data_IF_999089776252
#
_entry.id   IF_999089776252
#
_cell.length_a   1.000
_cell.length_b   1.000
_cell.length_c   1.000
_cell.angle_alpha   90.00
_cell.angle_beta   90.00
_cell.angle_gamma   90.00
#
_symmetry.space_group_name_H-M   'P 1'
#
loop_
_entity.id
_entity.type
_entity.pdbx_description
1 polymer ?
#
# COMPACT_ATOMS: atom_id res chain seq x y z
N UNK A 1 -11.70 -8.30 12.14
CA UNK A 1 -10.79 -8.98 10.39
C UNK A 1 -10.03 -7.67 10.02
N UNK A 2 -8.85 -7.18 9.94
CA UNK A 2 -8.30 -6.77 8.76
C UNK A 2 -7.90 -7.64 7.53
N UNK A 3 -8.42 -6.72 6.45
CA UNK A 3 -7.28 -7.39 5.27
C UNK A 3 -6.50 -6.14 5.08
N UNK A 4 -5.21 -6.61 4.23
CA UNK A 4 -4.00 -5.93 3.82
C UNK A 4 -3.87 -6.61 2.58
N UNK A 5 -3.72 -5.97 1.48
CA UNK A 5 -2.98 -6.19 0.24
C UNK A 5 -2.88 -5.15 -0.94
N UNK A 6 -2.88 -5.65 -2.01
CA UNK A 6 -2.26 -4.40 -3.00
C UNK A 6 -3.91 -4.25 -3.89
N UNK A 7 -3.95 -3.82 -5.13
CA UNK A 7 -5.62 -3.24 -5.60
C UNK A 7 -6.34 -4.34 -5.97
N UNK A 8 -5.61 -5.82 -5.69
CA UNK A 8 -6.05 -6.92 -6.12
C UNK A 8 -7.47 -7.42 -4.66
N UNK A 9 -6.69 -7.06 -3.66
CA UNK A 9 -8.02 -6.73 -2.25
C UNK A 9 -8.82 -6.00 -2.24
N UNK A 10 -8.74 -4.73 -3.12
CA UNK A 10 -9.97 -3.55 -3.63
C UNK A 10 -11.00 -3.96 -3.96
N UNK A 11 -10.74 -5.30 -4.35
CA UNK A 11 -11.79 -5.91 -5.28
C UNK A 11 -13.31 -6.23 -4.16
N UNK A 12 -12.50 -7.04 -3.05
CA UNK A 12 -13.14 -7.74 -2.11
C UNK A 12 -14.02 -6.03 -0.94
N UNK A 13 -15.05 -5.55 -1.43
CA UNK A 13 -15.87 -4.79 -0.51
C UNK A 13 -16.04 -5.16 0.48
N UNK A 14 -16.24 -3.91 1.42
CA UNK A 14 -16.63 -4.24 3.37
C UNK A 14 -18.00 -4.65 3.43
N UNK A 15 -19.09 -4.38 2.26
CA UNK A 15 -20.22 -4.66 2.17
C UNK A 15 -20.29 -6.03 1.48
N UNK A 16 -20.09 -6.29 1.03
CA UNK A 16 -20.06 -8.11 0.73
C UNK A 16 -19.35 -8.72 1.62
N UNK A 17 -18.32 -8.51 2.14
CA UNK A 17 -17.42 -9.49 3.34
C UNK A 17 -18.45 -8.83 4.45
N UNK A 18 -19.55 -8.24 4.99
CA UNK A 18 -20.03 -8.25 5.84
C UNK A 18 -21.33 -8.47 5.56
N UNK A 19 -22.15 -9.09 4.05
CA UNK A 19 -23.37 -10.02 3.82
C UNK A 19 -22.72 -11.70 4.38
N UNK A 20 -21.34 -11.73 4.07
CA UNK A 20 -20.87 -13.38 4.29
C UNK A 20 -20.76 -13.48 5.64
N UNK A 21 -19.97 -12.38 6.71
CA UNK A 21 -19.69 -12.87 8.18
C UNK A 21 -19.97 -11.05 8.76
N UNK A 22 -21.71 -11.48 8.99
CA UNK A 22 -22.61 -10.34 9.51
C UNK A 22 -22.07 -10.15 11.04
N UNK A 23 -21.11 -10.84 11.73
CA UNK A 23 -20.93 -10.80 13.19
C UNK A 23 -19.54 -10.10 12.71
N UNK A 24 -18.87 -9.88 11.94
CA UNK A 24 -17.73 -9.26 12.12
C UNK A 24 -17.17 -8.19 11.88
N UNK A 25 -16.39 -7.27 12.55
CA UNK A 25 -16.01 -5.94 12.43
C UNK A 25 -14.97 -6.43 11.38
N UNK A 26 -14.81 -5.96 9.99
CA UNK A 26 -13.99 -5.84 8.37
C UNK A 26 -13.60 -4.53 8.70
N UNK A 27 -12.14 -4.39 8.61
CA UNK A 27 -11.58 -3.26 7.98
C UNK A 27 -10.67 -3.60 6.74
N UNK A 28 -10.52 -2.91 5.81
CA UNK A 28 -10.07 -3.25 4.20
C UNK A 28 -8.82 -2.40 4.61
N UNK A 29 -7.50 -2.41 4.84
CA UNK A 29 -6.53 -1.34 4.49
C UNK A 29 -5.81 -1.72 3.35
N UNK A 30 -6.35 -2.12 2.38
CA UNK A 30 -5.27 -2.76 1.09
C UNK A 30 -5.45 -1.28 0.19
N UNK A 31 -4.69 -1.10 -0.45
CA UNK A 31 -4.41 0.11 -1.47
C UNK A 31 -3.63 -0.34 -2.39
N UNK A 32 -3.59 0.21 -3.48
CA UNK A 32 -2.56 0.07 -4.89
C UNK A 32 -1.59 -0.23 -4.63
N UNK A 33 -0.93 -1.24 -5.20
CA UNK A 33 0.88 -1.87 -5.41
C UNK A 33 1.33 -1.41 -3.63
N UNK A 34 0.92 -2.18 -2.34
CA UNK A 34 1.60 -2.33 -1.88
C UNK A 34 2.79 -3.36 -1.63
N UNK A 35 3.11 -2.86 -0.38
CA UNK A 35 4.76 -4.11 -0.06
C UNK A 35 4.86 -3.88 1.94
N UNK A 36 5.47 -5.36 2.08
CA UNK A 36 5.46 -5.80 3.74
C UNK A 36 5.74 -4.48 4.58
N UNK A 37 6.62 -3.30 4.03
CA UNK A 37 6.98 -2.41 4.82
C UNK A 37 5.91 -1.54 5.37
N UNK A 38 4.43 -1.38 3.79
CA UNK A 38 3.45 -0.85 4.18
C UNK A 38 2.32 -1.65 5.20
N UNK A 39 2.61 -2.83 4.99
CA UNK A 39 1.36 -3.95 5.94
C UNK A 39 2.51 -3.70 7.32
N UNK A 40 3.39 -3.63 7.67
CA UNK A 40 4.06 -3.38 9.08
C UNK A 40 3.66 -2.01 9.46
N UNK A 41 4.02 -1.18 8.78
CA UNK A 41 3.34 0.01 9.25
C UNK A 41 1.91 0.17 9.66
N UNK A 42 1.42 -0.47 8.96
CA UNK A 42 -0.15 -0.29 9.74
C UNK A 42 -0.46 -1.34 10.85
N UNK A 43 0.54 -2.35 10.50
CA UNK A 43 0.54 -3.45 11.92
C UNK A 43 0.49 -2.52 13.16
N UNK A 44 1.95 -1.88 12.89
CA UNK A 44 2.19 -1.19 14.57
C UNK A 44 1.33 -0.35 14.88
N UNK A 45 0.69 1.01 13.82
CA UNK A 45 -0.45 1.45 14.39
C UNK A 45 -1.30 1.14 15.03
N UNK A 46 -1.72 -0.48 14.25
CA UNK A 46 -2.98 -1.11 15.06
C UNK A 46 -2.41 -1.56 16.65
N UNK A 47 -1.85 -1.97 16.70
CA UNK A 47 -0.85 -2.38 17.80
C UNK A 47 -0.67 -1.02 18.73
N UNK A 48 0.04 -0.06 18.72
CA UNK A 48 -0.09 1.09 19.19
C UNK A 48 -1.28 1.70 19.69
N UNK A 49 -2.30 1.85 19.16
CA UNK A 49 -3.80 1.84 19.69
C UNK A 49 -4.58 1.02 19.98
N UNK A 50 -3.82 0.13 20.23
CA UNK A 50 -4.54 -1.07 21.50
C UNK A 50 -5.60 -2.22 20.40
N UNK A 51 -5.35 -2.01 19.30
CA UNK A 51 -6.14 -2.56 18.43
C UNK A 51 -5.73 -4.09 18.34
N UNK A 52 -6.23 -5.23 18.63
CA UNK A 52 -6.03 -6.65 18.87
C UNK A 52 -6.81 -7.45 18.04
N UNK A 53 -6.45 -7.45 16.31
CA UNK A 53 -7.48 -8.05 15.81
C UNK A 53 -7.34 -9.56 15.90
N UNK A 54 -8.43 -10.17 15.76
CA UNK A 54 -8.35 -11.73 15.91
C UNK A 54 -8.19 -12.22 14.84
N UNK A 55 -8.20 -11.84 13.36
CA UNK A 55 -8.08 -12.50 11.96
C UNK A 55 -7.32 -11.30 11.73
N UNK A 56 -6.34 -11.36 10.53
CA UNK A 56 -5.35 -10.73 9.66
C UNK A 56 -5.10 -11.64 8.43
N UNK A 57 -5.10 -10.94 7.54
CA UNK A 57 -5.27 -11.62 5.71
C UNK A 57 -4.66 -10.71 5.47
N UNK A 58 -3.36 -11.44 4.97
CA UNK A 58 -2.25 -10.55 4.06
C UNK A 58 -1.96 -10.80 2.80
N UNK A 59 -2.13 -10.26 1.37
CA UNK A 59 -1.74 -10.49 0.12
C UNK A 59 -0.08 -10.57 -0.26
N UNK A 60 0.35 -12.09 -0.54
CA UNK A 60 1.40 -11.70 -0.79
C UNK A 60 1.74 -11.78 -2.26
N UNK A 61 2.51 -11.09 -3.05
CA UNK A 61 2.33 -11.28 -4.16
C UNK A 61 4.50 -10.61 -4.89
N UNK A 62 4.29 -11.99 -5.79
CA UNK A 62 6.37 -12.06 -5.93
C UNK A 62 6.63 -10.74 -6.50
N UNK A 63 5.82 -9.76 -7.15
CA UNK A 63 6.10 -8.23 -7.42
C UNK A 63 6.50 -7.11 -5.75
N UNK A 64 5.61 -7.50 -5.12
CA UNK A 64 5.89 -6.41 -3.82
C UNK A 64 7.13 -7.22 -3.35
N UNK A 65 7.91 -8.50 -3.56
CA UNK A 65 9.36 -9.07 -3.21
C UNK A 65 10.31 -8.42 -3.99
N UNK A 66 10.39 -7.72 -5.45
CA UNK A 66 10.92 -7.46 -6.20
C UNK A 66 11.77 -6.19 -6.11
N UNK A 67 12.82 -6.18 -5.72
CA UNK A 67 13.90 -5.25 -5.90
C UNK A 67 13.97 -4.17 -6.60
N UNK A 68 13.92 -4.63 -8.35
CA UNK A 68 13.68 -3.98 -9.14
C UNK A 68 12.64 -3.16 -9.65
N UNK A 69 11.76 -3.58 -8.90
CA UNK A 69 10.09 -2.69 -8.61
C UNK A 69 10.04 -1.04 -8.10
N UNK A 70 9.77 -0.35 -9.26
CA UNK A 70 9.74 0.99 -8.57
C UNK A 70 8.78 1.28 -7.52
N UNK A 71 7.64 0.61 -7.63
CA UNK A 71 6.19 0.75 -6.54
C UNK A 71 6.91 1.01 -5.39
N UNK A 72 7.82 0.61 -4.71
CA UNK A 72 8.13 0.40 -3.28
C UNK A 72 8.03 2.13 -2.76
N UNK A 73 9.30 2.84 -3.64
CA UNK A 73 9.58 4.18 -3.53
C UNK A 73 8.74 5.09 -3.95
N UNK A 74 7.34 4.84 -5.20
CA UNK A 74 6.85 6.07 -5.75
C UNK A 74 5.10 5.74 -5.22
N UNK A 75 4.83 4.80 -4.39
CA UNK A 75 3.35 4.13 -3.94
C UNK A 75 3.93 4.56 -2.29
N UNK A 76 4.58 3.79 -1.31
CA UNK A 76 4.54 3.26 -0.07
C UNK A 76 5.75 4.51 0.33
N UNK A 77 6.71 4.73 0.08
CA UNK A 77 7.64 5.74 0.83
C UNK A 77 7.19 6.81 0.23
N UNK A 78 6.47 7.35 -0.75
CA UNK A 78 6.39 8.76 -0.55
C UNK A 78 4.72 9.25 -0.09
N UNK A 79 4.07 8.34 0.51
CA UNK A 79 2.52 8.14 0.63
C UNK A 79 2.29 8.03 1.66
N UNK A 80 2.97 6.90 2.18
CA UNK A 80 2.23 6.14 3.27
C UNK A 80 2.46 6.29 4.77
N UNK A 81 4.12 6.74 4.79
CA UNK A 81 5.17 6.66 5.95
C UNK A 81 5.05 7.89 6.73
N UNK A 82 5.38 7.97 7.72
CA UNK A 82 5.52 9.06 9.35
C UNK A 82 6.82 9.06 9.43
N UNK A 83 7.77 10.21 9.55
CA UNK A 83 9.31 10.02 9.73
C UNK A 83 9.93 9.45 11.10
N UNK A 84 8.55 8.99 12.19
CA UNK A 84 8.79 8.06 13.27
C UNK A 84 9.29 6.84 12.84
N UNK A 85 8.51 5.60 11.59
CA UNK A 85 8.57 4.86 11.19
C UNK A 85 9.89 5.15 10.18
N UNK A 86 10.35 5.84 9.42
CA UNK A 86 11.48 5.85 8.55
C UNK A 86 12.92 5.63 9.16
N UNK A 87 12.67 6.66 10.28
CA UNK A 87 13.71 6.82 11.38
C UNK A 87 14.46 5.22 12.00
N UNK A 88 12.94 4.88 12.58
CA UNK A 88 12.93 3.84 13.49
C UNK A 88 13.66 2.12 12.71
N UNK A 89 13.35 2.56 11.22
CA UNK A 89 13.93 1.21 10.08
C UNK A 89 14.37 1.72 8.91
N UNK A 90 15.35 2.82 9.11
CA UNK A 90 16.55 3.66 8.66
C UNK A 90 17.57 2.65 8.13
N UNK A 91 17.82 1.75 9.23
CA UNK A 91 18.74 0.28 8.79
C UNK A 91 18.42 -0.26 7.63
N UNK A 92 17.34 -1.19 8.00
CA UNK A 92 16.67 -2.17 6.61
C UNK A 92 16.42 -1.31 5.90
N UNK A 93 15.78 0.38 5.25
CA UNK A 93 14.83 1.11 4.50
C UNK A 93 16.84 1.04 3.32
N UNK A 94 17.60 1.29 4.29
CA UNK A 94 18.78 1.93 3.32
C UNK A 94 18.86 3.53 3.22
N UNK A 95 20.44 3.99 2.96
CA UNK A 95 20.56 5.27 2.97
C UNK A 95 19.82 5.81 1.64
N UNK A 96 19.57 5.04 0.59
CA UNK A 96 19.05 5.56 -0.78
C UNK A 96 17.17 5.86 -0.82
N UNK A 97 16.84 4.86 0.47
CA UNK A 97 15.71 5.44 0.90
C UNK A 97 15.23 6.06 1.59
N UNK A 98 15.62 6.27 2.88
CA UNK A 98 16.01 7.28 3.64
C UNK A 98 16.23 8.30 3.28
N UNK A 99 16.74 9.05 2.20
CA UNK A 99 17.05 10.11 1.50
C UNK A 99 16.15 10.65 0.50
N UNK A 100 15.77 10.05 -0.12
CA UNK A 100 14.87 9.69 -0.81
C UNK A 100 12.72 10.43 -0.03
N UNK A 101 12.85 9.73 1.09
CA UNK A 101 11.70 9.76 2.14
C UNK A 101 11.59 11.62 2.26
N UNK A 102 12.85 11.53 2.96
CA UNK A 102 13.66 13.42 3.40
C UNK A 102 13.14 14.14 2.45
N UNK A 103 13.65 13.94 1.53
CA UNK A 103 13.61 14.78 0.79
C UNK A 103 12.14 15.02 -0.22
N UNK A 104 11.77 14.21 -0.21
CA UNK A 104 10.05 14.64 -0.66
C UNK A 104 9.01 15.19 0.86
N UNK A 105 9.83 14.99 2.13
CA UNK A 105 8.98 14.71 2.90
C UNK A 105 9.07 16.34 3.35
N UNK A 106 10.04 16.95 3.27
CA UNK A 106 10.50 18.03 3.22
C UNK A 106 10.16 18.92 2.45
N UNK A 107 10.70 18.61 1.46
CA UNK A 107 10.73 19.84 -0.07
C UNK A 107 9.91 19.28 -1.19
N UNK A 108 8.99 18.03 -0.99
CA UNK A 108 8.04 17.88 -1.73
C UNK A 108 8.74 17.27 -3.37
N UNK A 109 10.27 17.12 -3.58
CA UNK A 109 10.86 16.76 -4.59
C UNK A 109 10.43 15.72 -5.92
N UNK A 110 9.57 14.91 -5.15
CA UNK A 110 8.58 14.18 -6.07
C UNK A 110 7.28 14.85 -6.91
N UNK A 111 6.89 15.54 -6.13
CA UNK A 111 5.98 16.51 -6.47
C UNK A 111 5.66 17.66 -7.27
N UNK A 112 6.72 18.63 -6.40
CA UNK A 112 7.30 20.03 -6.46
C UNK A 112 8.31 19.32 -8.05
N UNK A 113 8.78 18.94 -8.53
CA UNK A 113 9.66 18.48 -9.87
C UNK A 113 10.23 20.34 -10.23
N UNK A 114 11.21 21.32 -10.15
CA UNK A 114 11.55 21.83 -10.23
C UNK A 114 11.61 22.60 -11.92
N UNK A 115 10.91 22.34 -12.99
CA UNK A 115 10.39 22.70 -14.05
C UNK A 115 9.33 24.05 -13.87
N UNK A 116 9.72 25.31 -14.31
CA UNK A 116 9.66 26.52 -14.30
C UNK A 116 7.42 26.21 -15.04
N UNK A 117 8.06 25.25 -16.08
CA UNK A 117 6.29 25.07 -16.84
C UNK A 117 5.58 23.90 -15.97
N UNK A 118 6.13 23.38 -14.90
CA UNK A 118 4.76 23.08 -14.11
C UNK A 118 4.49 24.06 -12.94
N UNK A 119 5.10 25.21 -12.52
CA UNK A 119 5.38 26.49 -11.80
C UNK A 119 3.61 27.09 -12.30
N UNK A 120 3.94 27.28 -13.78
CA UNK A 120 3.38 28.19 -14.27
C UNK A 120 1.75 27.33 -14.66
N UNK A 121 2.17 25.89 -14.91
CA UNK A 121 0.81 25.48 -14.96
C UNK A 121 -0.18 24.99 -13.52
N UNK A 122 0.33 24.98 -12.36
CA UNK A 122 -0.26 25.29 -11.28
C UNK A 122 -0.75 26.80 -11.08
N UNK A 123 -0.38 27.73 -11.22
CA UNK A 123 -0.57 28.97 -11.11
C UNK A 123 -1.75 29.25 -11.99
N UNK A 124 -2.05 28.38 -12.68
CA UNK A 124 -3.50 28.59 -14.17
C UNK A 124 -4.40 27.41 -13.78
N UNK A 125 -4.21 26.73 -12.67
CA UNK A 125 -4.61 25.26 -12.78
C UNK A 125 -5.78 25.07 -11.66
N UNK A 126 -7.51 25.47 -13.30
CA UNK A 126 -8.54 25.36 -12.61
C UNK A 126 -9.09 24.63 -11.76
N UNK A 127 -8.31 22.93 -11.69
CA UNK A 127 -8.88 22.11 -11.07
C UNK A 127 -8.48 22.22 -10.22
N UNK A 128 -7.79 23.15 -8.75
CA UNK A 128 -7.61 22.50 -7.80
C UNK A 128 -8.82 22.29 -6.84
N UNK A 129 -9.70 23.08 -6.92
CA UNK A 129 -10.84 22.68 -6.14
C UNK A 129 -11.16 20.96 -6.66
N UNK A 130 -11.07 20.37 -7.54
CA UNK A 130 -11.57 19.65 -8.23
C UNK A 130 -10.79 18.36 -7.30
N UNK A 131 -9.28 18.69 -7.09
CA UNK A 131 -8.29 17.83 -6.68
C UNK A 131 -8.62 17.86 -4.84
N UNK A 132 -9.37 18.74 -4.28
CA UNK A 132 -9.49 19.32 -2.85
C UNK A 132 -10.73 18.39 -2.90
N UNK A 133 -11.77 18.70 -3.57
CA UNK A 133 -12.65 17.72 -3.77
C UNK A 133 -12.30 16.18 -3.06
N UNK A 134 -12.08 15.50 -3.96
CA UNK A 134 -11.43 14.19 -4.56
C UNK A 134 -10.89 14.06 -3.49
N UNK A 135 -10.05 14.66 -2.67
CA UNK A 135 -8.95 14.11 -1.49
C UNK A 135 -10.02 14.16 -0.27
N UNK A 136 -11.12 15.04 -0.38
CA UNK A 136 -12.02 15.03 0.91
C UNK A 136 -13.10 13.92 0.67
N UNK A 137 -13.33 13.58 -0.51
CA UNK A 137 -14.78 12.28 -0.86
C UNK A 137 -13.57 11.09 -0.71
N UNK A 138 -12.53 11.21 -0.51
CA UNK A 138 -11.44 9.85 -0.08
C UNK A 138 -11.69 10.04 1.01
N UNK A 139 -11.11 10.70 1.88
CA UNK A 139 -10.84 10.59 3.16
C UNK A 139 -12.47 10.10 3.85
N UNK A 140 -13.48 10.98 3.35
CA UNK A 140 -14.83 10.48 4.02
C UNK A 140 -15.34 8.97 3.63
N UNK A 141 -14.92 8.52 2.51
CA UNK A 141 -15.54 7.52 1.78
C UNK A 141 -14.12 6.47 3.16
N UNK A 142 -12.96 6.47 3.02
CA UNK A 142 -11.97 6.35 3.92
C UNK A 142 -12.57 5.53 5.23
N UNK A 143 -13.29 6.52 6.19
CA UNK A 143 -13.56 6.82 7.25
C UNK A 143 -15.39 5.71 7.07
N UNK A 144 -15.99 5.97 6.45
CA UNK A 144 -17.47 5.32 6.23
C UNK A 144 -17.47 3.87 5.99
N UNK A 145 -16.62 3.53 5.34
CA UNK A 145 -16.60 2.00 4.47
C UNK A 145 -15.38 1.59 5.46
N UNK A 146 -14.96 1.43 7.01
CA UNK A 146 -13.96 0.82 7.15
C UNK A 146 -12.54 0.63 6.25
N UNK A 147 -11.79 1.86 6.26
CA UNK A 147 -10.87 1.92 5.20
C UNK A 147 -10.59 1.18 3.72
N UNK A 148 -11.73 0.55 3.42
CA UNK A 148 -11.91 0.19 2.10
C UNK A 148 -11.66 1.37 1.18
N UNK A 149 -10.70 1.17 0.50
CA UNK A 149 -10.45 2.31 -1.17
C UNK A 149 -10.79 1.59 -2.42
N UNK A 150 -11.60 2.92 -3.13
CA UNK A 150 -12.47 2.72 -3.75
C UNK A 150 -11.53 2.04 -4.87
N UNK A 151 -11.59 1.35 -5.84
CA UNK A 151 -10.47 0.46 -6.77
C UNK A 151 -10.84 1.72 -7.96
N UNK A 152 -10.00 2.40 -8.90
CA UNK A 152 -10.24 2.85 -9.69
C UNK A 152 -10.10 2.12 -10.81
N UNK A 153 -10.54 0.90 -11.26
CA UNK A 153 -10.71 -0.21 -12.03
C UNK A 153 -11.81 -0.71 -11.27
N UNK A 154 -13.36 -0.06 -11.43
CA UNK A 154 -14.08 -0.11 -11.35
C UNK A 154 -15.01 -1.61 -11.23
N UNK A 155 -15.65 -2.30 -10.92
CA UNK A 155 -16.34 -3.51 -11.30
C UNK A 155 -15.69 -4.22 -12.25
N UNK A 156 -14.17 -4.68 -13.08
CA UNK A 156 -14.22 -4.83 -14.20
C UNK A 156 -14.13 -6.44 -14.41
N UNK A 157 -14.92 -7.11 -14.91
CA UNK A 157 -14.36 -8.48 -14.93
C UNK A 157 -14.28 -8.71 -16.44
N UNK A 158 -12.88 -9.30 -16.71
CA UNK A 158 -13.16 -9.35 -18.18
C UNK A 158 -13.01 -10.89 -18.02
N UNK A 159 -14.49 -11.07 -19.52
CA UNK A 159 -14.58 -12.32 -19.86
C UNK A 159 -13.96 -13.15 -20.81
N UNK A 160 -13.68 -12.36 -21.36
CA UNK A 160 -12.69 -12.92 -22.16
C UNK A 160 -11.41 -13.87 -22.83
N UNK A 161 -11.22 -14.67 -22.99
CA UNK A 161 -10.32 -15.26 -22.21
C UNK A 161 -9.34 -15.51 -22.89
N UNK A 162 -9.13 -14.93 -24.46
CA UNK A 162 -7.84 -14.48 -25.09
C UNK A 162 -7.05 -13.15 -24.45
N UNK A 163 -8.19 -12.34 -24.30
CA UNK A 163 -7.69 -10.92 -23.57
C UNK A 163 -7.39 -11.10 -21.68
N UNK A 164 -7.35 -12.10 -21.18
CA UNK A 164 -7.25 -12.69 -20.17
C UNK A 164 -5.80 -13.25 -20.35
N UNK A 165 -5.82 -14.36 -21.11
CA UNK A 165 -4.88 -14.70 -21.46
C UNK A 165 -3.20 -14.06 -21.91
N UNK A 166 -3.85 -12.71 -22.95
CA UNK A 166 -2.77 -11.62 -23.25
C UNK A 166 -2.51 -10.74 -22.19
N UNK A 167 -3.62 -10.38 -21.07
CA UNK A 167 -2.89 -9.49 -20.00
C UNK A 167 -2.14 -10.28 -18.96
N UNK A 168 -2.31 -11.87 -18.74
CA UNK A 168 -1.31 -12.60 -18.14
C UNK A 168 -0.23 -12.76 -18.69
N UNK A 169 0.12 -12.56 -20.40
CA UNK A 169 1.66 -12.78 -20.18
C UNK A 169 2.28 -11.67 -20.69
N UNK A 170 1.19 -10.73 -20.62
CA UNK A 170 1.78 -8.78 -20.25
C UNK A 170 2.43 -8.98 -18.97
N UNK A 171 1.32 -9.38 -17.88
CA UNK A 171 2.06 -9.24 -16.47
C UNK A 171 3.55 -10.17 -15.97
N UNK A 172 2.87 -11.43 -16.92
CA UNK A 172 4.23 -11.98 -16.63
C UNK A 172 5.62 -11.31 -17.08
N UNK A 173 5.65 -11.14 -18.59
CA UNK A 173 6.78 -10.39 -19.09
C UNK A 173 7.56 -9.04 -18.39
N UNK A 174 6.28 -8.41 -17.80
CA UNK A 174 6.62 -7.23 -16.48
C UNK A 174 7.22 -7.55 -15.35
N UNK A 175 6.31 -8.78 -14.88
CA UNK A 175 7.14 -8.77 -13.46
C UNK A 175 8.16 -9.09 -13.41
N UNK A 176 8.23 -10.82 -14.33
CA UNK A 176 9.56 -11.57 -13.90
C UNK A 176 10.62 -11.70 -14.49
N UNK A 177 11.26 -11.20 -15.65
CA UNK A 177 12.24 -10.77 -16.33
C UNK A 177 13.09 -10.25 -15.52
N UNK A 178 12.57 -9.41 -14.74
CA UNK A 178 13.55 -8.12 -14.25
C UNK A 178 13.45 -8.47 -12.64
N UNK A 179 12.54 -9.66 -12.17
CA UNK A 179 12.80 -10.18 -10.82
C UNK A 179 13.91 -10.51 -10.32
N UNK A 180 14.36 -9.54 -9.00
CA UNK A 180 15.26 -9.73 -8.54
C UNK A 180 14.96 -9.67 -6.67
N UNK A 181 15.02 -10.72 -5.65
CA UNK A 181 14.45 -10.55 -4.52
C UNK A 181 14.61 -9.39 -4.14
N UNK A 182 14.32 -8.91 -2.88
CA UNK A 182 14.63 -7.65 -2.29
C UNK A 182 14.63 -8.06 -0.54
N UNK A 183 15.56 -8.14 -0.41
CA UNK A 183 16.07 -8.44 1.25
C UNK A 183 15.53 -7.54 2.41
N UNK A 184 15.24 -6.35 2.15
CA UNK A 184 14.55 -5.18 2.78
C UNK A 184 13.09 -5.58 2.99
N UNK A 185 12.35 -5.90 1.67
CA UNK A 185 10.93 -6.58 1.63
C UNK A 185 10.71 -7.72 2.47
N UNK A 186 11.42 -8.96 2.55
CA UNK A 186 11.63 -9.74 3.37
C UNK A 186 12.06 -9.71 4.69
N UNK A 187 12.70 -8.81 4.47
CA UNK A 187 13.11 -8.13 6.56
C UNK A 187 11.74 -7.75 6.97
N UNK A 188 11.36 -7.34 5.85
CA UNK A 188 9.80 -6.18 6.69
C UNK A 188 8.87 -7.46 7.08
N UNK A 189 8.78 -8.27 6.13
CA UNK A 189 8.11 -9.61 6.29
C UNK A 189 8.32 -10.34 7.49
N UNK A 190 8.89 -10.73 7.68
CA UNK A 190 9.79 -11.33 8.76
C UNK A 190 9.41 -10.69 10.17
N UNK A 191 9.68 -9.57 10.35
CA UNK A 191 9.16 -8.35 11.46
C UNK A 191 7.95 -8.55 11.27
N UNK A 192 6.73 -8.30 10.50
CA UNK A 192 5.62 -8.77 10.23
C UNK A 192 5.41 -10.25 11.15
N UNK A 193 5.58 -11.11 11.14
CA UNK A 193 5.44 -12.33 11.55
C UNK A 193 5.65 -12.84 13.12
N UNK A 194 7.08 -12.08 13.05
CA UNK A 194 7.78 -11.84 14.90
C UNK A 194 6.50 -11.05 15.22
N UNK A 195 6.47 -9.84 14.67
CA UNK A 195 5.00 -9.28 15.80
C UNK A 195 3.39 -10.12 15.88
N UNK A 196 3.67 -10.66 14.80
CA UNK A 196 1.98 -11.45 15.08
C UNK A 196 2.14 -12.55 16.09
N UNK A 197 3.53 -13.28 16.16
CA UNK A 197 3.74 -14.72 17.00
C UNK A 197 4.05 -14.08 18.34
N UNK A 198 4.23 -13.05 18.50
CA UNK A 198 5.04 -12.79 19.57
C UNK A 198 3.29 -12.43 20.67
N UNK A 199 2.53 -12.03 19.51
CA UNK A 199 0.93 -11.44 20.48
C UNK A 199 0.33 -12.83 20.69
N UNK A 200 0.76 -13.86 19.41
CA UNK A 200 0.07 -15.19 20.32
C UNK A 200 0.83 -15.92 20.98
N UNK A 201 1.51 -15.34 21.76
CA UNK A 201 2.63 -16.46 22.76
C UNK A 201 3.35 -17.77 22.41
N UNK A 202 3.60 -17.61 21.20
CA UNK A 202 4.21 -18.57 20.25
C UNK A 202 5.84 -17.94 20.16
N UNK A 203 6.71 -19.04 21.20
CA UNK A 203 8.33 -18.40 20.80
C UNK A 203 8.61 -18.97 19.85
N UNK A 204 9.54 -17.92 18.81
CA UNK A 204 9.93 -18.67 17.67
C UNK A 204 11.33 -19.35 18.44
N UNK A 205 11.11 -21.02 17.52
CA UNK A 205 12.30 -21.90 17.98
C UNK A 205 13.80 -21.29 16.92
#
# INVERSE_FOLDING_TARGET
MILMGSSRMLYFQNSDLQAFYPDWDIYNLSSAVTTPAYYLYFLEGLANGGVNPDLIVIESDPFQFNKNSTTFKKSNLANSFDPIFILKYAWTLGKENVNYYFANFLFGVSYNKPYIGNVIKRLKNENFEIGELLKTMTIATLKTDKGNAISPAGAYVEKDFGKIQESAHKTVGWIYPSYAPSPMQYEFYQKILNLLLEKNGEPCS
#
